data_IF_682803063258
#
_entry.id   IF_682803063258
#
_cell.length_a   1.000
_cell.length_b   1.000
_cell.length_c   1.000
_cell.angle_alpha   90.00
_cell.angle_beta   90.00
_cell.angle_gamma   90.00
#
_symmetry.space_group_name_H-M   'P 1'
#
loop_
_entity.id
_entity.type
_entity.pdbx_description
1 polymer ?
#
# COMPACT_ATOMS: atom_id res chain seq x y z
N UNK A 1 -2.14 15.88 -3.36
CA UNK A 1 -1.98 15.85 -1.89
C UNK A 1 -0.90 14.69 -1.60
N UNK A 2 -0.24 14.53 -0.10
CA UNK A 2 0.81 13.74 -0.60
C UNK A 2 0.13 12.34 0.85
N UNK A 3 0.49 11.10 0.86
CA UNK A 3 0.28 10.19 1.67
C UNK A 3 1.98 9.50 1.85
N UNK A 4 2.00 9.64 3.20
CA UNK A 4 3.26 8.34 3.60
C UNK A 4 2.30 7.08 4.08
N UNK A 5 2.63 5.65 3.54
CA UNK A 5 2.31 4.63 3.54
C UNK A 5 3.27 3.82 4.54
N UNK A 6 2.58 2.79 5.31
CA UNK A 6 3.73 1.36 5.32
C UNK A 6 2.72 0.39 5.70
N UNK A 7 3.01 -0.49 4.82
CA UNK A 7 2.77 -1.82 4.73
C UNK A 7 3.53 -3.15 5.17
N UNK A 8 2.47 -4.29 5.64
CA UNK A 8 3.65 -5.10 6.12
C UNK A 8 2.96 -6.44 4.23
N UNK A 9 3.91 -7.25 3.79
CA UNK A 9 3.31 -7.99 2.78
C UNK A 9 3.60 -9.57 3.94
N UNK A 10 2.21 -10.35 3.87
CA UNK A 10 1.90 -11.80 4.28
C UNK A 10 3.06 -12.73 3.27
N UNK A 11 3.65 -13.43 4.52
CA UNK A 11 3.81 -14.68 4.14
C UNK A 11 3.91 -15.68 3.66
N UNK A 12 3.39 -16.23 2.56
CA UNK A 12 2.61 -17.23 2.01
C UNK A 12 3.61 -18.38 1.05
N UNK A 13 3.19 -19.28 0.92
CA UNK A 13 3.35 -20.41 -0.72
C UNK A 13 3.86 -19.56 -1.96
N UNK A 14 5.54 -19.06 -1.86
CA UNK A 14 5.27 -18.22 -3.56
C UNK A 14 5.70 -17.14 -3.23
N UNK A 15 5.27 -16.12 -1.84
CA UNK A 15 5.18 -15.09 -1.34
C UNK A 15 6.40 -14.52 -0.52
N UNK A 16 7.61 -14.11 -0.60
CA UNK A 16 8.18 -13.54 0.10
C UNK A 16 7.77 -12.23 0.84
N UNK A 17 7.60 -12.58 2.35
CA UNK A 17 6.82 -11.64 3.60
C UNK A 17 7.80 -10.75 3.62
N UNK A 18 7.32 -9.81 4.36
CA UNK A 18 8.36 -8.56 4.69
C UNK A 18 7.83 -6.80 4.63
N UNK A 19 8.22 -6.24 5.14
CA UNK A 19 8.07 -4.14 5.58
C UNK A 19 7.91 -3.46 4.77
N UNK A 20 7.23 -2.33 4.16
CA UNK A 20 8.12 -1.42 4.00
C UNK A 20 7.61 -0.27 3.90
N UNK A 21 7.85 1.13 3.46
CA UNK A 21 7.37 2.12 3.30
C UNK A 21 7.42 2.83 1.96
N UNK A 22 6.62 3.82 1.63
CA UNK A 22 6.34 4.83 0.14
C UNK A 22 5.81 6.09 0.90
N UNK A 23 5.70 7.09 -0.13
CA UNK A 23 5.20 8.36 -0.56
C UNK A 23 4.51 8.29 -1.49
N UNK A 24 2.80 8.60 -1.25
CA UNK A 24 2.54 8.53 -2.85
C UNK A 24 2.08 10.02 -3.15
N UNK A 25 1.52 10.46 -4.41
CA UNK A 25 0.84 11.34 -4.75
C UNK A 25 -0.33 11.18 -5.21
N UNK A 26 -1.41 12.00 -4.47
CA UNK A 26 -2.36 12.16 -4.85
C UNK A 26 -2.55 12.94 -5.69
N UNK A 27 -3.39 12.61 -7.11
CA UNK A 27 -3.34 12.96 -8.38
C UNK A 27 -4.72 13.36 -8.28
N UNK A 28 -5.73 13.86 -7.66
CA UNK A 28 -6.48 14.30 -7.86
C UNK A 28 -7.53 14.58 -7.15
N UNK A 29 -8.90 15.18 -6.55
CA UNK A 29 -9.64 15.62 -5.43
C UNK A 29 -10.36 14.32 -4.73
N UNK A 30 -9.42 13.25 -5.17
CA UNK A 30 -9.78 12.10 -4.18
C UNK A 30 -9.96 11.61 -2.73
N UNK A 31 -10.94 11.84 -2.55
CA UNK A 31 -10.86 11.43 -0.34
C UNK A 31 -9.72 10.72 -0.46
N UNK A 32 -9.52 11.04 0.72
CA UNK A 32 -8.32 9.61 2.06
C UNK A 32 -8.54 8.03 1.75
N UNK A 33 -9.98 8.21 1.88
CA UNK A 33 -10.62 6.30 1.82
C UNK A 33 -10.54 6.11 0.33
N UNK A 34 -10.61 6.80 -0.65
CA UNK A 34 -10.40 6.60 -2.28
C UNK A 34 -9.06 6.01 -2.47
N UNK A 35 -8.50 6.93 -1.48
CA UNK A 35 -6.65 6.39 -2.14
C UNK A 35 -6.47 5.15 -1.60
N UNK A 36 -6.63 4.85 -0.44
CA UNK A 36 -6.45 3.94 0.89
C UNK A 36 -6.65 2.96 0.10
N UNK A 37 -8.52 2.44 -0.64
CA UNK A 37 -8.60 1.32 -1.05
C UNK A 37 -7.89 1.24 -2.05
N UNK A 38 -7.29 2.00 -3.03
CA UNK A 38 -6.26 1.36 -3.85
C UNK A 38 -4.89 1.10 -3.82
N UNK A 39 -4.26 1.54 -2.25
CA UNK A 39 -2.98 0.70 -2.29
C UNK A 39 -2.54 -0.53 -2.30
N UNK A 40 -3.47 -1.31 -1.53
CA UNK A 40 -2.86 -2.93 -1.47
C UNK A 40 -2.58 -3.17 -2.62
N UNK A 41 -3.28 -3.20 -3.88
CA UNK A 41 -3.16 -3.50 -5.30
C UNK A 41 -2.16 -2.65 -5.90
N UNK A 42 -1.80 -1.35 -5.64
CA UNK A 42 -0.76 -0.69 -6.19
C UNK A 42 0.82 -1.38 -5.33
N UNK A 43 0.89 -1.05 -4.19
CA UNK A 43 2.09 -2.27 -3.60
C UNK A 43 1.86 -3.59 -3.90
N UNK A 44 1.19 -4.21 -4.16
CA UNK A 44 0.94 -5.53 -4.59
C UNK A 44 2.01 -6.18 -5.89
N UNK A 45 1.20 -5.04 -7.04
CA UNK A 45 1.94 -4.99 -8.03
C UNK A 45 4.00 -4.90 -8.03
N UNK A 46 4.22 -3.75 -7.60
CA UNK A 46 5.32 -3.51 -7.18
C UNK A 46 6.33 -4.68 -5.99
N UNK A 47 5.75 -5.11 -5.56
CA UNK A 47 6.17 -6.19 -4.14
C UNK A 47 5.96 -7.50 -5.21
N UNK A 48 4.91 -7.91 -6.52
CA UNK A 48 5.24 -8.87 -7.03
C UNK A 48 4.58 -9.96 -6.30
N UNK A 49 3.29 -9.72 -5.32
CA UNK A 49 2.40 -10.79 -4.29
C UNK A 49 0.97 -10.33 -5.18
N UNK A 50 -0.18 -10.63 -4.28
CA UNK A 50 -1.65 -10.22 -4.55
C UNK A 50 -2.10 -9.12 -3.59
N UNK A 51 -3.50 -8.38 -4.17
CA UNK A 51 -3.71 -7.27 -3.01
C UNK A 51 -3.62 -7.89 -1.32
N UNK A 52 -4.23 -8.96 -1.13
CA UNK A 52 -4.53 -9.83 -0.49
C UNK A 52 -3.09 -9.80 0.79
N UNK A 53 -2.10 -10.40 -0.06
CA UNK A 53 -1.38 -10.14 1.13
C UNK A 53 -0.65 -8.94 1.74
N UNK A 54 -1.16 -7.14 1.16
CA UNK A 54 -0.70 -6.23 1.48
C UNK A 54 -1.89 -5.63 2.97
N UNK A 55 -1.14 -5.70 3.95
CA UNK A 55 -1.71 -4.78 5.16
C UNK A 55 -1.02 -3.56 4.98
N UNK A 56 -2.03 -2.58 4.87
CA UNK A 56 -1.27 -1.07 5.41
C UNK A 56 -1.49 -1.01 7.02
N UNK A 57 -0.22 -0.42 7.75
CA UNK A 57 -0.24 -0.44 8.70
C UNK A 57 -0.10 1.23 9.14
N UNK A 58 0.13 1.85 8.21
CA UNK A 58 0.23 3.72 8.66
C UNK A 58 -0.38 4.02 7.49
N UNK A 59 -1.44 4.93 7.22
CA UNK A 59 -1.72 6.02 6.40
C UNK A 59 -1.98 7.21 6.55
N UNK A 60 -0.58 7.79 6.51
CA UNK A 60 -0.93 8.90 6.81
C UNK A 60 -0.57 10.72 5.93
N UNK A 61 -1.55 11.66 5.77
CA UNK A 61 -1.09 12.78 5.38
C UNK A 61 0.28 13.72 5.40
N UNK A 62 0.96 13.99 4.57
CA UNK A 62 1.92 14.52 4.62
C UNK A 62 2.33 15.40 3.25
#
# INVERSE_FOLDING_TARGET
MKYFVAYKIIEREGVTGGEGSTVIKDTGDGEAEAVFLKLPSAIAVKRNCQPDDVIITAFNRV
#
